data_IF_901198427606
#
_entry.id   IF_901198427606
#
_cell.length_a   1.000
_cell.length_b   1.000
_cell.length_c   1.000
_cell.angle_alpha   90.00
_cell.angle_beta   90.00
_cell.angle_gamma   90.00
#
_symmetry.space_group_name_H-M   'P 1'
#
loop_
_entity.id
_entity.type
_entity.pdbx_description
1 polymer ?
#
# COMPACT_ATOMS: atom_id res chain seq x y z
N UNK A 1 -22.02 7.88 -0.37
CA UNK A 1 -20.62 7.40 -0.63
C UNK A 1 -19.49 8.32 -0.15
N UNK A 2 -18.61 8.34 0.25
CA UNK A 2 -17.13 9.02 1.07
C UNK A 2 -15.67 8.99 0.02
N UNK A 3 -15.43 9.86 0.13
CA UNK A 3 -13.71 9.93 -0.15
C UNK A 3 -13.50 10.21 0.92
N UNK A 4 -12.28 9.69 1.31
CA UNK A 4 -11.40 9.40 2.19
C UNK A 4 -10.52 10.32 1.64
N UNK A 5 -9.38 11.59 2.35
CA UNK A 5 -8.31 11.86 2.08
C UNK A 5 -7.70 13.06 2.93
N UNK A 6 -6.06 13.25 2.78
CA UNK A 6 -5.31 13.86 3.48
C UNK A 6 -4.85 15.46 2.64
N UNK A 7 -5.14 16.46 3.52
CA UNK A 7 -4.84 17.91 2.65
C UNK A 7 -3.91 18.81 3.72
N UNK A 8 -2.99 19.54 2.67
CA UNK A 8 -2.07 20.23 3.82
C UNK A 8 -3.11 21.24 4.57
N UNK A 9 -2.37 21.44 5.69
CA UNK A 9 -3.11 22.38 6.71
C UNK A 9 -1.85 23.61 6.98
N UNK A 10 -1.66 24.63 6.52
CA UNK A 10 -0.21 25.41 6.01
C UNK A 10 -0.54 26.73 7.30
N UNK A 11 -2.16 26.80 8.10
CA UNK A 11 -2.23 27.64 8.66
C UNK A 11 -2.15 27.30 9.86
N UNK A 12 -2.00 26.27 10.38
CA UNK A 12 -1.47 25.42 11.75
C UNK A 12 -0.43 25.12 12.52
N UNK A 13 0.06 25.61 13.06
CA UNK A 13 1.35 25.35 13.46
C UNK A 13 1.92 23.68 14.13
N UNK A 14 2.95 23.21 13.83
CA UNK A 14 3.27 21.57 14.26
C UNK A 14 2.70 20.94 13.21
N UNK A 15 2.00 21.50 12.37
CA UNK A 15 0.65 20.21 11.46
C UNK A 15 1.47 20.26 9.61
N UNK A 16 1.33 19.17 9.40
CA UNK A 16 1.69 18.79 8.47
C UNK A 16 0.51 18.60 7.56
N UNK A 17 -0.53 17.95 7.96
CA UNK A 17 -1.42 17.59 6.92
C UNK A 17 -2.91 17.39 7.71
N UNK A 18 -4.05 17.41 7.46
CA UNK A 18 -5.45 17.11 7.86
C UNK A 18 -6.32 15.77 7.45
N UNK A 19 -7.13 14.81 8.15
CA UNK A 19 -7.68 13.75 7.57
C UNK A 19 -9.09 14.67 7.42
N UNK A 20 -9.63 14.50 5.85
CA UNK A 20 -10.67 14.54 5.64
C UNK A 20 -11.74 13.63 4.77
N UNK A 21 -12.70 13.85 5.01
CA UNK A 21 -13.77 13.16 4.13
C UNK A 21 -14.50 14.03 3.43
N UNK A 22 -15.33 13.61 2.17
CA UNK A 22 -15.96 14.15 0.88
C UNK A 22 -17.13 13.64 0.57
N UNK A 23 -18.20 13.99 0.53
CA UNK A 23 -19.36 13.78 0.11
C UNK A 23 -19.56 13.55 -1.47
N UNK A 24 -19.67 11.93 -1.76
CA UNK A 24 -19.77 11.86 -3.28
C UNK A 24 -21.01 12.10 -4.29
N UNK A 25 -21.94 12.36 -3.28
CA UNK A 25 -23.35 12.22 -3.85
C UNK A 25 -23.99 13.45 -3.82
N UNK A 26 -23.30 14.73 -3.12
CA UNK A 26 -23.59 15.90 -2.62
C UNK A 26 -22.88 16.51 -4.19
N UNK A 27 -23.77 17.20 -5.10
CA UNK A 27 -23.41 18.01 -6.37
C UNK A 27 -22.60 19.42 -5.61
N UNK A 28 -22.13 19.97 -4.18
CA UNK A 28 -21.32 20.79 -3.50
C UNK A 28 -19.84 19.87 -3.19
N UNK A 29 -19.93 18.56 -3.34
CA UNK A 29 -18.70 17.81 -2.62
C UNK A 29 -18.16 18.28 -1.10
N UNK A 30 -19.34 18.54 -0.43
CA UNK A 30 -19.29 19.08 1.08
C UNK A 30 -18.06 17.92 1.72
N UNK A 31 -17.12 18.89 2.06
CA UNK A 31 -15.85 18.59 2.79
C UNK A 31 -16.02 18.74 4.07
N UNK A 32 -15.64 17.95 5.50
CA UNK A 32 -15.33 17.36 6.37
C UNK A 32 -14.31 16.67 7.04
N UNK A 33 -13.84 18.41 8.17
CA UNK A 33 -12.73 17.91 8.77
C UNK A 33 -13.02 16.77 10.02
N UNK A 34 -12.15 15.91 10.29
CA UNK A 34 -12.40 14.77 11.20
C UNK A 34 -11.93 15.22 12.54
N UNK A 35 -10.84 16.60 12.50
CA UNK A 35 -9.92 16.38 13.16
C UNK A 35 -8.67 16.07 13.66
N UNK A 36 -8.59 15.30 12.87
CA UNK A 36 -7.33 14.84 12.81
C UNK A 36 -5.95 15.44 12.06
N UNK A 37 -4.81 15.20 12.34
CA UNK A 37 -3.75 15.88 12.19
C UNK A 37 -2.90 14.93 11.69
N UNK A 38 -1.76 15.43 11.17
CA UNK A 38 -0.27 14.42 10.96
C UNK A 38 -0.82 13.00 10.77
N UNK A 39 -1.43 12.83 9.29
CA UNK A 39 -1.22 11.77 9.01
C UNK A 39 -0.47 11.64 7.34
N UNK A 40 0.66 10.89 7.99
CA UNK A 40 1.78 10.54 7.08
C UNK A 40 1.70 9.06 6.14
N UNK A 41 1.55 7.90 6.46
CA UNK A 41 1.71 6.67 6.72
C UNK A 41 0.49 6.02 5.89
N UNK A 42 -1.38 5.94 6.93
CA UNK A 42 -1.94 5.22 6.76
C UNK A 42 -3.07 5.96 7.40
N UNK A 43 -4.03 5.99 6.44
CA UNK A 43 -5.32 6.03 6.98
C UNK A 43 -6.32 5.16 5.80
N UNK A 44 -7.39 4.80 6.74
CA UNK A 44 -7.92 3.60 5.54
C UNK A 44 -9.28 3.24 6.25
N UNK A 45 -10.72 3.25 5.27
CA UNK A 45 -11.54 2.41 6.00
C UNK A 45 -11.99 1.46 6.45
N UNK A 46 -11.95 1.04 7.48
CA UNK A 46 -12.23 -0.09 8.14
C UNK A 46 -13.42 -0.58 7.26
N UNK A 47 -13.09 -1.93 6.26
CA UNK A 47 -13.73 -2.67 5.29
C UNK A 47 -14.86 -3.51 5.40
N UNK A 48 -16.18 -2.61 5.96
CA UNK A 48 -17.53 -2.73 6.65
C UNK A 48 -18.39 -2.37 5.40
N UNK A 49 -19.60 -2.76 5.75
CA UNK A 49 -20.77 -2.20 4.61
C UNK A 49 -22.17 -1.55 5.51
N UNK A 50 -22.40 -0.74 5.75
CA UNK A 50 -21.40 0.34 5.34
C UNK A 50 -20.74 0.77 6.32
N UNK A 51 -19.24 1.97 5.82
CA UNK A 51 -18.68 2.30 6.53
C UNK A 51 -18.18 3.75 6.99
N UNK A 52 -18.38 4.25 8.19
CA UNK A 52 -18.27 5.47 8.49
C UNK A 52 -16.75 5.42 9.79
N UNK A 53 -16.11 4.35 9.93
CA UNK A 53 -14.68 4.27 10.83
C UNK A 53 -13.84 4.26 9.90
N UNK A 54 -12.86 5.09 10.37
CA UNK A 54 -12.06 5.16 9.65
C UNK A 54 -10.76 4.90 10.71
N UNK A 55 -9.41 3.88 10.51
CA UNK A 55 -8.46 3.59 11.22
C UNK A 55 -7.06 4.33 10.41
N UNK A 56 -6.21 4.67 11.22
CA UNK A 56 -5.56 5.60 11.03
C UNK A 56 -4.08 5.83 12.10
N UNK A 57 -2.96 6.08 11.52
CA UNK A 57 -1.48 6.47 12.23
C UNK A 57 -1.37 8.18 12.39
N UNK A 58 -0.72 8.37 13.47
CA UNK A 58 -0.25 9.45 13.42
C UNK A 58 1.35 9.94 13.43
N UNK A 59 1.71 11.24 12.95
CA UNK A 59 3.43 11.47 13.32
C UNK A 59 3.22 13.04 14.09
N UNK A 60 4.41 13.34 14.45
CA UNK A 60 4.79 14.86 14.72
C UNK A 60 6.00 15.36 13.63
N UNK A 61 5.67 16.66 13.28
CA UNK A 61 6.47 17.32 12.76
C UNK A 61 7.45 17.46 13.72
N UNK A 62 8.83 17.63 12.74
CA UNK A 62 10.11 17.30 13.22
C UNK A 62 10.97 18.20 12.24
N UNK A 63 12.02 19.25 13.00
CA UNK A 63 13.01 19.84 12.32
C UNK A 63 14.01 18.95 11.57
N UNK A 64 14.06 17.90 12.08
CA UNK A 64 14.99 16.77 11.60
C UNK A 64 14.22 16.29 10.01
N UNK A 65 14.97 15.82 9.11
CA UNK A 65 14.91 15.08 7.83
C UNK A 65 14.28 13.84 8.51
N UNK A 66 12.90 13.41 8.01
CA UNK A 66 12.22 13.94 6.65
C UNK A 66 11.42 15.52 7.06
N UNK A 67 11.27 15.96 8.28
CA UNK A 67 10.41 16.47 8.50
C UNK A 67 9.35 16.22 9.59
N UNK A 68 9.20 15.22 9.94
CA UNK A 68 8.20 14.41 10.71
C UNK A 68 8.59 13.36 11.35
N UNK A 69 8.06 12.64 12.35
CA UNK A 69 8.31 10.99 13.19
C UNK A 69 7.03 10.65 13.40
N UNK A 70 7.35 8.86 12.80
CA UNK A 70 5.76 8.45 13.15
C UNK A 70 5.72 8.30 14.67
N UNK A 71 4.40 8.04 14.85
CA UNK A 71 4.13 7.62 16.62
C UNK A 71 3.90 6.29 16.38
N UNK A 72 3.83 5.68 15.18
CA UNK A 72 3.66 3.78 15.02
C UNK A 72 2.42 3.52 15.78
N UNK A 73 1.74 4.65 15.91
CA UNK A 73 -0.47 4.05 16.85
C UNK A 73 -0.54 3.81 15.73
N UNK A 74 -2.13 3.10 15.99
CA UNK A 74 -3.00 2.86 15.25
C UNK A 74 -4.28 3.01 15.94
N UNK A 75 -5.17 4.50 15.49
CA UNK A 75 -6.37 4.75 15.94
C UNK A 75 -7.59 4.51 15.38
N UNK A 76 -8.74 4.62 15.88
CA UNK A 76 -9.63 4.61 15.25
C UNK A 76 -10.64 5.69 15.53
N UNK A 77 -11.54 6.37 14.02
CA UNK A 77 -12.21 7.47 14.10
C UNK A 77 -13.77 6.93 13.57
N UNK A 78 -14.92 7.33 13.81
CA UNK A 78 -15.91 6.96 13.15
C UNK A 78 -16.86 8.28 13.39
N UNK A 79 -17.46 8.58 12.17
CA UNK A 79 -18.47 10.02 12.32
C UNK A 79 -19.82 9.61 11.87
N UNK A 80 -20.50 10.59 11.62
CA UNK A 80 -22.16 10.07 11.89
C UNK A 80 -22.58 9.97 10.08
N UNK A 81 -23.93 9.93 9.94
CA UNK A 81 -23.81 10.16 8.48
C UNK A 81 -24.33 11.89 8.06
N UNK A 82 -24.59 12.46 9.80
CA UNK A 82 -24.68 14.11 9.49
C UNK A 82 -23.26 14.90 9.55
N UNK A 83 -22.10 14.37 9.06
CA UNK A 83 -20.76 14.50 9.17
C UNK A 83 -20.22 15.21 10.97
N UNK A 84 -20.60 14.39 11.85
CA UNK A 84 -19.97 14.48 13.26
C UNK A 84 -19.39 13.70 13.50
N UNK A 85 -17.67 13.96 13.49
CA UNK A 85 -16.82 12.94 13.97
C UNK A 85 -17.22 12.41 15.55
N UNK A 86 -16.92 11.36 16.19
CA UNK A 86 -16.67 10.61 17.65
C UNK A 86 -15.32 10.67 18.04
N UNK A 87 -15.69 10.58 19.72
CA UNK A 87 -14.24 10.88 20.08
C UNK A 87 -13.37 9.33 19.46
N UNK A 88 -12.58 9.63 19.62
CA UNK A 88 -11.38 8.70 18.72
C UNK A 88 -10.92 7.22 19.78
N UNK A 89 -11.00 6.22 19.34
CA UNK A 89 -10.37 5.37 20.04
C UNK A 89 -9.14 4.67 19.67
N UNK A 90 -7.96 4.56 20.74
CA UNK A 90 -6.72 3.76 20.61
C UNK A 90 -6.98 2.36 20.37
N UNK A 91 -6.01 1.83 19.77
CA UNK A 91 -5.80 0.40 19.36
C UNK A 91 -4.60 0.27 19.57
N UNK A 92 -3.61 0.79 18.96
CA UNK A 92 -2.23 0.17 19.21
C UNK A 92 -1.52 1.78 20.11
N UNK A 93 -0.83 1.74 20.91
CA UNK A 93 -0.32 3.14 21.58
C UNK A 93 0.78 3.76 20.76
N UNK A 94 1.36 4.50 20.99
CA UNK A 94 2.40 5.13 20.87
C UNK A 94 3.28 4.31 20.82
N UNK A 95 4.12 4.19 19.93
CA UNK A 95 6.14 2.91 20.05
C UNK A 95 6.62 3.51 19.13
N UNK A 96 7.94 3.03 19.60
CA UNK A 96 9.54 3.17 19.20
C UNK A 96 9.52 2.76 17.64
N UNK A 97 8.60 2.00 17.42
CA UNK A 97 8.12 1.70 15.66
C UNK A 97 9.37 0.73 15.23
N UNK A 98 10.36 0.31 16.09
CA UNK A 98 11.44 -1.07 15.87
C UNK A 98 12.71 -0.28 15.05
N UNK A 99 13.60 -0.62 14.18
CA UNK A 99 14.25 -0.45 13.90
C UNK A 99 14.13 0.44 12.43
N UNK A 100 14.51 1.73 12.48
CA UNK A 100 13.87 2.88 11.06
C UNK A 100 12.47 3.17 11.97
N UNK A 101 11.77 3.18 13.20
CA UNK A 101 10.82 3.01 13.39
C UNK A 101 10.36 4.97 13.58
N UNK A 102 11.39 5.77 12.77
CA UNK A 102 10.89 6.70 13.30
C UNK A 102 10.27 7.24 11.36
N UNK A 103 10.86 6.45 10.70
CA UNK A 103 9.60 6.34 9.33
C UNK A 103 8.33 5.63 9.41
N UNK A 104 8.35 4.54 10.21
CA UNK A 104 6.88 4.78 11.08
C UNK A 104 6.08 3.19 10.80
N UNK A 105 5.06 2.93 11.23
CA UNK A 105 4.34 1.55 10.71
C UNK A 105 3.07 1.88 9.60
N UNK A 106 2.85 1.09 8.06
CA UNK A 106 1.72 0.74 7.60
C UNK A 106 1.17 0.18 8.14
N UNK A 107 -0.26 0.15 7.81
CA UNK A 107 -1.01 -1.21 7.90
C UNK A 107 -1.99 -0.98 6.81
N UNK A 108 -2.54 -2.86 6.63
CA UNK A 108 -3.08 -3.31 5.58
C UNK A 108 -4.39 -3.78 6.09
N UNK A 109 -5.34 -3.16 5.76
CA UNK A 109 -6.91 -4.26 5.86
C UNK A 109 -6.54 -5.16 4.91
N UNK A 110 -7.37 -6.63 5.77
CA UNK A 110 -8.04 -7.33 4.31
C UNK A 110 -9.18 -6.73 3.90
N UNK A 111 -9.97 -8.02 3.34
CA UNK A 111 -11.37 -7.27 2.72
C UNK A 111 -12.30 -7.88 3.73
N UNK A 112 -12.13 -8.02 5.19
CA UNK A 112 -12.72 -7.52 6.20
C UNK A 112 -12.69 -7.15 6.89
N UNK A 113 -13.17 -6.79 7.88
CA UNK A 113 -13.19 -6.02 8.98
C UNK A 113 -12.39 -6.64 10.74
N UNK A 114 -11.96 -7.75 9.96
CA UNK A 114 -11.47 -8.54 11.16
C UNK A 114 -9.70 -8.99 11.04
N UNK A 115 -9.10 -8.69 9.78
CA UNK A 115 -8.10 -9.16 9.23
C UNK A 115 -7.38 -7.74 9.43
N UNK A 116 -6.27 -7.14 9.94
CA UNK A 116 -5.31 -5.87 9.57
C UNK A 116 -4.13 -6.63 9.44
N UNK A 117 -3.60 -5.96 9.28
CA UNK A 117 -1.57 -6.16 8.87
C UNK A 117 -0.86 -4.88 9.41
N UNK A 118 0.39 -5.31 10.08
CA UNK A 118 0.90 -4.08 9.95
C UNK A 118 2.48 -4.53 9.56
N UNK A 119 3.04 -3.33 8.60
CA UNK A 119 4.43 -3.56 7.90
C UNK A 119 5.27 -2.80 8.55
N UNK A 120 6.66 -2.57 8.71
CA UNK A 120 7.77 -1.96 9.51
C UNK A 120 9.21 -2.28 8.15
N UNK A 121 10.35 -1.36 8.55
CA UNK A 121 11.28 -1.77 8.27
C UNK A 121 11.89 -2.99 8.43
N UNK A 122 11.50 -3.60 9.31
CA UNK A 122 12.27 -4.14 10.56
C UNK A 122 11.37 -6.05 10.26
N UNK A 123 9.81 -5.45 10.06
CA UNK A 123 9.20 -6.90 10.47
C UNK A 123 7.41 -6.72 9.95
N UNK A 124 7.04 -7.82 9.61
CA UNK A 124 5.55 -7.65 9.29
C UNK A 124 4.62 -8.70 10.18
N UNK A 125 3.57 -8.18 10.43
CA UNK A 125 2.53 -9.48 11.09
C UNK A 125 1.56 -8.72 11.30
N UNK A 126 0.54 -9.34 12.50
CA UNK A 126 -1.02 -8.88 12.36
C UNK A 126 -1.34 -7.86 13.23
N UNK A 127 -2.55 -7.45 13.46
CA UNK A 127 -2.33 -6.25 14.30
C UNK A 127 -4.11 -7.65 15.14
N UNK A 128 -3.69 -7.60 16.16
CA UNK A 128 -4.68 -8.38 16.98
C UNK A 128 -5.60 -7.21 18.33
N UNK A 129 -6.72 -7.11 16.79
CA UNK A 129 -7.79 -6.21 17.54
C UNK A 129 -8.51 -6.32 18.63
N UNK A 130 -8.79 -7.60 19.28
CA UNK A 130 -9.29 -7.71 20.75
C UNK A 130 -8.13 -7.31 21.08
N UNK A 131 -7.15 -7.67 21.57
CA UNK A 131 -5.72 -7.86 22.63
C UNK A 131 -5.04 -6.47 22.55
N UNK A 132 -5.61 -5.71 21.16
CA UNK A 132 -4.89 -4.01 20.81
C UNK A 132 -2.82 -4.60 20.97
N UNK A 133 -2.68 -5.15 20.38
CA UNK A 133 -1.29 -6.35 19.96
C UNK A 133 -0.40 -5.76 19.12
N UNK A 134 0.43 -5.86 18.63
CA UNK A 134 0.82 -6.39 16.99
C UNK A 134 1.33 -7.56 17.55
N UNK A 135 1.30 -8.78 16.41
CA UNK A 135 1.81 -9.76 16.56
C UNK A 135 2.95 -9.86 15.53
N UNK A 136 3.96 -10.16 15.57
CA UNK A 136 4.98 -10.31 14.34
C UNK A 136 4.85 -11.58 13.48
N UNK A 137 4.31 -11.61 12.59
CA UNK A 137 4.94 -13.15 11.87
C UNK A 137 6.13 -13.41 11.46
N UNK A 138 6.96 -12.09 10.56
CA UNK A 138 8.30 -12.52 10.12
C UNK A 138 9.02 -10.95 10.41
N UNK A 139 10.50 -11.10 11.00
CA UNK A 139 11.57 -10.01 10.61
C UNK A 139 12.09 -10.29 9.43
N UNK A 140 12.42 -9.46 9.01
CA UNK A 140 13.13 -8.88 7.92
C UNK A 140 14.22 -8.01 8.25
N UNK A 141 15.32 -8.33 7.48
CA UNK A 141 16.81 -7.65 7.40
C UNK A 141 16.24 -6.09 6.95
N UNK A 142 16.49 -5.28 7.83
CA UNK A 142 16.06 -3.81 7.19
C UNK A 142 17.08 -3.36 5.75
N UNK A 143 16.28 -2.64 5.17
CA UNK A 143 17.57 -2.35 3.92
C UNK A 143 17.69 -0.75 4.30
N UNK A 144 19.64 -0.43 4.10
CA UNK A 144 20.22 0.24 4.41
C UNK A 144 20.24 1.26 3.35
N UNK A 145 19.05 2.27 3.25
CA UNK A 145 18.86 3.68 1.97
C UNK A 145 19.94 4.26 2.01
N UNK A 146 20.86 4.76 3.45
CA UNK A 146 21.52 5.78 3.22
C UNK A 146 21.14 7.28 3.09
N UNK A 147 19.88 7.41 3.49
CA UNK A 147 19.21 8.46 3.13
C UNK A 147 18.27 8.91 4.07
N UNK A 148 17.82 9.73 4.11
CA UNK A 148 16.60 10.49 5.31
C UNK A 148 14.95 9.88 4.84
N UNK A 149 15.26 8.67 4.35
CA UNK A 149 13.97 7.92 4.58
C UNK A 149 14.41 6.05 4.43
N UNK A 150 13.51 5.68 4.85
CA UNK A 150 13.20 3.67 5.04
C UNK A 150 12.54 3.10 3.83
N UNK A 151 12.80 2.09 3.99
CA UNK A 151 11.98 1.29 2.95
C UNK A 151 11.37 0.52 3.48
N UNK A 152 10.15 0.48 3.65
CA UNK A 152 8.53 -0.08 4.16
C UNK A 152 8.45 -1.22 3.06
N UNK A 153 8.43 -2.80 3.73
CA UNK A 153 7.88 -3.13 2.09
C UNK A 153 6.66 -3.18 1.70
N UNK A 154 6.08 -3.41 0.82
CA UNK A 154 4.62 -3.47 -0.08
C UNK A 154 4.12 -4.48 0.10
N UNK A 155 2.78 -4.65 0.84
CA UNK A 155 2.28 -5.79 1.63
C UNK A 155 0.74 -5.80 0.88
N UNK A 156 0.23 -6.39 0.15
CA UNK A 156 -1.33 -6.84 0.25
C UNK A 156 -1.98 -8.04 0.39
N UNK A 157 -2.93 -8.00 0.91
CA UNK A 157 -4.14 -9.52 1.08
C UNK A 157 -4.49 -10.03 -0.27
N UNK A 158 -4.61 -11.30 -0.08
CA UNK A 158 -5.42 -12.08 -0.99
C UNK A 158 -6.46 -11.49 -0.54
N UNK A 159 -7.87 -12.01 -1.89
CA UNK A 159 -9.02 -12.02 -1.68
C UNK A 159 -9.82 -12.97 -0.82
N UNK A 160 -8.76 -13.86 -0.20
CA UNK A 160 -9.09 -15.43 0.09
C UNK A 160 -9.53 -14.50 1.68
N UNK A 161 -8.69 -13.52 2.51
CA UNK A 161 -8.13 -13.12 3.56
C UNK A 161 -6.89 -14.25 4.33
N UNK A 162 -6.75 -14.90 3.40
CA UNK A 162 -5.80 -15.53 4.26
C UNK A 162 -4.09 -15.86 3.43
N UNK A 163 -3.96 -15.19 2.79
CA UNK A 163 -2.80 -15.32 1.55
C UNK A 163 -2.48 -13.70 2.19
N UNK A 164 -1.02 -13.38 2.15
CA UNK A 164 -0.22 -11.87 2.12
C UNK A 164 0.66 -12.48 1.57
N UNK A 165 0.66 -11.38 0.55
CA UNK A 165 2.03 -10.59 -0.69
C UNK A 165 2.88 -9.14 -0.22
N UNK A 166 3.91 -10.23 -0.25
CA UNK A 166 4.93 -8.88 0.25
C UNK A 166 6.10 -8.89 -0.76
N UNK A 167 7.20 -7.70 -0.41
CA UNK A 167 8.01 -7.64 -1.37
C UNK A 167 9.34 -8.19 -0.31
N UNK A 168 9.63 -9.25 -0.25
CA UNK A 168 11.08 -9.95 0.63
C UNK A 168 12.35 -9.00 0.02
N UNK A 169 12.95 -8.93 1.08
CA UNK A 169 14.19 -8.41 0.84
C UNK A 169 15.20 -9.41 1.48
N UNK A 170 15.88 -10.10 0.32
CA UNK A 170 16.47 -11.08 0.20
C UNK A 170 17.79 -11.27 0.50
N UNK A 171 18.60 -12.40 0.65
CA UNK A 171 20.14 -12.28 0.57
C UNK A 171 21.07 -11.92 -0.58
N UNK A 172 21.82 -11.40 -0.29
CA UNK A 172 22.92 -10.86 -1.02
C UNK A 172 23.35 -11.79 -2.47
N UNK A 173 23.75 -11.50 -3.19
CA UNK A 173 24.59 -11.93 -4.47
C UNK A 173 25.62 -11.87 -4.76
N UNK A 174 26.55 -10.71 -3.65
CA UNK A 174 28.00 -10.62 -4.16
C UNK A 174 28.49 -10.63 -2.40
N UNK A 175 29.20 -9.14 -2.47
CA UNK A 175 30.03 -9.42 -1.12
C UNK A 175 29.61 -8.14 -0.10
N UNK A 176 27.98 -7.39 -0.58
CA UNK A 176 27.68 -6.90 0.02
C UNK A 176 27.46 -7.04 1.16
N UNK A 177 26.85 -6.64 2.55
CA UNK A 177 26.44 -7.02 3.78
C UNK A 177 24.73 -7.06 3.27
N UNK A 178 24.16 -8.14 4.34
CA UNK A 178 22.66 -8.23 3.81
C UNK A 178 22.01 -6.92 4.14
N UNK A 179 21.82 -5.94 4.68
CA UNK A 179 21.54 -4.70 4.83
C UNK A 179 21.37 -3.60 3.47
N UNK A 180 22.33 -4.12 2.70
CA UNK A 180 22.90 -3.81 1.17
C UNK A 180 22.67 -4.57 0.08
N UNK A 181 21.79 -5.67 0.57
CA UNK A 181 21.56 -6.69 -1.01
C UNK A 181 20.42 -5.72 -1.21
N UNK A 182 20.75 -6.22 -3.01
CA UNK A 182 20.22 -5.33 -4.10
C UNK A 182 18.58 -6.63 -4.13
N UNK A 183 18.20 -7.66 -3.66
CA UNK A 183 17.48 -8.46 -4.12
C UNK A 183 16.38 -8.46 -3.27
N UNK A 184 15.27 -8.18 -3.91
CA UNK A 184 13.62 -7.54 -3.68
C UNK A 184 12.99 -8.86 -4.65
N UNK A 185 12.19 -9.36 -4.11
CA UNK A 185 11.91 -10.51 -4.18
C UNK A 185 9.92 -10.34 -4.05
N UNK A 186 8.91 -11.06 -4.63
CA UNK A 186 7.48 -11.37 -4.40
C UNK A 186 7.43 -12.45 -3.86
N UNK A 187 6.98 -12.49 -2.27
CA UNK A 187 6.68 -13.66 -2.08
C UNK A 187 5.14 -13.65 -1.25
N UNK A 188 4.84 -15.01 -0.96
CA UNK A 188 3.36 -15.31 -0.67
C UNK A 188 3.73 -15.88 0.93
N UNK A 189 2.63 -15.72 1.47
CA UNK A 189 2.84 -16.60 3.10
C UNK A 189 1.58 -16.92 3.34
N UNK A 190 0.76 -17.83 3.52
CA UNK A 190 -0.56 -17.94 4.04
C UNK A 190 -0.50 -18.25 5.76
N UNK A 191 -2.09 -18.14 6.46
CA UNK A 191 -2.25 -17.61 7.35
C UNK A 191 -2.07 -19.04 8.29
N UNK A 192 -1.34 -19.02 9.19
CA UNK A 192 -1.36 -20.34 9.89
C UNK A 192 0.00 -21.55 9.48
N UNK A 193 0.72 -21.09 8.39
CA UNK A 193 1.59 -21.59 7.75
C UNK A 193 2.86 -20.77 8.00
N UNK A 194 4.17 -21.33 8.00
CA UNK A 194 5.08 -20.18 8.26
C UNK A 194 6.26 -20.87 6.47
N UNK A 195 5.48 -21.68 6.02
CA UNK A 195 5.73 -21.71 4.28
C UNK A 195 5.50 -20.39 3.57
N UNK A 196 7.05 -19.56 3.09
CA UNK A 196 7.02 -18.70 2.06
C UNK A 196 6.97 -19.13 0.89
N UNK A 197 6.71 -18.71 0.05
CA UNK A 197 6.85 -19.20 -1.36
C UNK A 197 6.82 -18.03 -2.40
N UNK A 198 8.32 -18.25 -2.76
CA UNK A 198 9.27 -16.84 -3.67
C UNK A 198 8.11 -17.02 -4.95
N UNK A 199 7.23 -16.12 -5.64
CA UNK A 199 6.64 -16.09 -6.90
C UNK A 199 7.15 -15.20 -7.95
N UNK A 200 7.80 -14.50 -7.58
CA UNK A 200 8.42 -13.75 -8.69
C UNK A 200 9.96 -13.72 -8.15
N UNK A 201 11.19 -13.32 -8.97
CA UNK A 201 12.00 -13.01 -8.40
C UNK A 201 12.77 -11.80 -8.91
N UNK A 202 13.42 -10.78 -8.22
CA UNK A 202 14.31 -9.63 -8.53
C UNK A 202 13.49 -9.20 -9.04
N UNK A 203 12.24 -8.51 -8.35
CA UNK A 203 10.91 -7.89 -9.05
C UNK A 203 11.14 -6.45 -8.74
N UNK A 204 12.07 -5.69 -7.40
CA UNK A 204 12.67 -4.64 -7.46
C UNK A 204 11.92 -4.30 -5.96
N UNK A 205 12.78 -3.36 -5.12
CA UNK A 205 12.11 -2.51 -3.78
C UNK A 205 10.91 -1.49 -3.85
N UNK A 206 10.42 -1.40 -5.02
CA UNK A 206 9.15 -0.55 -4.86
C UNK A 206 8.21 -1.29 -5.93
N UNK A 207 8.25 -2.74 -5.96
CA UNK A 207 7.41 -3.77 -6.87
C UNK A 207 5.46 -3.77 -6.23
N UNK A 208 5.02 -2.78 -4.91
CA UNK A 208 3.92 -2.26 -4.57
C UNK A 208 2.85 -3.42 -5.27
N UNK A 209 2.72 -4.56 -4.49
CA UNK A 209 1.76 -6.05 -4.82
C UNK A 209 0.61 -5.90 -4.73
N UNK A 210 -1.02 -5.75 -5.88
CA UNK A 210 -1.77 -5.22 -5.67
C UNK A 210 -3.47 -6.59 -5.94
N UNK A 211 -4.00 -6.79 -5.31
CA UNK A 211 -4.55 -8.08 -5.67
C UNK A 211 -6.12 -7.51 -6.49
N UNK A 212 -7.09 -8.15 -7.43
CA UNK A 212 -7.83 -8.14 -8.23
C UNK A 212 -9.18 -8.65 -7.61
N UNK A 213 -10.43 -8.31 -7.97
CA UNK A 213 -11.34 -8.86 -7.35
C UNK A 213 -11.47 -10.21 -7.58
N UNK A 214 -12.56 -11.06 -7.27
CA UNK A 214 -12.45 -12.18 -7.27
C UNK A 214 -13.13 -12.36 -8.86
N UNK A 215 -12.10 -13.70 -9.51
CA UNK A 215 -12.58 -13.49 -11.24
C UNK A 215 -13.61 -15.00 -11.03
N UNK A 216 -15.02 -14.36 -11.77
CA UNK A 216 -15.77 -15.98 -11.69
C UNK A 216 -15.58 -17.05 -12.39
N UNK A 217 -14.93 -18.34 -11.35
CA UNK A 217 -14.43 -19.08 -12.58
C UNK A 217 -16.05 -20.42 -12.07
N UNK A 218 -16.07 -21.21 -13.53
CA UNK A 218 -16.81 -22.57 -13.34
C UNK A 218 -16.48 -23.40 -12.06
N UNK A 219 -15.05 -23.31 -11.76
CA UNK A 219 -14.93 -24.12 -10.24
C UNK A 219 -15.43 -23.56 -8.93
N UNK A 220 -15.11 -24.46 -7.98
CA UNK A 220 -15.34 -23.83 -6.83
C UNK A 220 -14.03 -22.81 -5.62
N UNK A 221 -12.55 -22.48 -7.03
CA UNK A 221 -11.93 -22.04 -6.40
C UNK A 221 -12.12 -21.01 -6.56
N UNK A 222 -11.78 -19.80 -5.64
CA UNK A 222 -11.12 -18.69 -5.37
C UNK A 222 -9.92 -17.94 -6.33
N UNK A 223 -10.40 -17.69 -7.29
CA UNK A 223 -9.47 -17.42 -8.36
C UNK A 223 -9.62 -16.03 -8.39
N UNK A 224 -8.18 -15.56 -8.25
CA UNK A 224 -7.67 -13.39 -8.41
C UNK A 224 -6.50 -13.44 -9.17
N UNK A 225 -6.08 -12.34 -9.24
CA UNK A 225 -4.88 -12.34 -9.84
C UNK A 225 -4.11 -10.80 -9.04
N UNK A 226 -2.64 -11.17 -9.21
CA UNK A 226 -2.00 -10.33 -8.54
C UNK A 226 -1.22 -9.32 -9.25
N UNK A 227 -1.06 -8.26 -9.32
CA UNK A 227 -0.29 -7.11 -10.20
C UNK A 227 0.73 -6.52 -9.18
N UNK A 228 2.14 -6.37 -9.96
CA UNK A 228 3.13 -5.80 -9.46
C UNK A 228 3.92 -4.79 -10.23
N UNK A 229 4.80 -3.77 -9.68
CA UNK A 229 5.79 -3.45 -10.64
C UNK A 229 7.16 -4.45 -10.49
N UNK A 230 7.34 -4.23 -11.30
CA UNK A 230 8.56 -5.30 -12.29
C UNK A 230 9.97 -4.21 -12.53
N UNK A 231 10.96 -3.91 -11.46
CA UNK A 231 12.07 -3.23 -12.14
C UNK A 231 12.76 -3.68 -13.29
N UNK A 232 12.88 -2.84 -14.11
CA UNK A 232 13.52 -3.54 -15.55
C UNK A 232 15.13 -3.63 -15.29
N UNK A 233 15.85 -2.97 -14.44
CA UNK A 233 17.30 -3.17 -13.83
C UNK A 233 17.01 -3.77 -12.55
N UNK A 234 16.48 -4.59 -11.65
CA UNK A 234 16.04 -5.06 -10.34
C UNK A 234 17.45 -5.22 -9.48
N UNK A 235 19.10 -5.28 -10.02
CA UNK A 235 19.85 -5.11 -8.71
C UNK A 235 20.23 -3.44 -8.57
N UNK A 236 19.50 -2.86 -9.50
CA UNK A 236 19.85 -1.39 -9.16
C UNK A 236 18.06 -0.42 -9.11
N UNK A 237 17.11 -1.56 -8.60
CA UNK A 237 16.14 -1.09 -7.91
C UNK A 237 15.48 0.20 -7.71
N UNK A 238 16.27 0.67 -6.85
CA UNK A 238 16.03 2.16 -6.63
C UNK A 238 15.93 3.29 -7.76
N UNK A 239 17.18 3.32 -8.41
CA UNK A 239 16.79 3.89 -10.26
C UNK A 239 16.46 3.86 -10.86
N UNK A 240 15.92 2.02 -10.98
CA UNK A 240 15.24 1.53 -11.72
C UNK A 240 14.22 2.24 -12.29
N UNK A 241 13.71 2.57 -13.55
CA UNK A 241 12.29 2.30 -14.14
C UNK A 241 11.63 0.75 -13.82
N UNK A 242 9.93 0.55 -13.72
CA UNK A 242 9.15 -0.31 -13.81
C UNK A 242 8.19 -0.55 -15.16
N UNK A 243 7.75 -1.70 -14.97
CA UNK A 243 6.36 -2.25 -15.84
C UNK A 243 5.66 -3.07 -14.85
N UNK A 244 4.54 -2.54 -14.99
CA UNK A 244 3.08 -3.70 -14.73
C UNK A 244 3.61 -5.18 -14.85
N UNK A 245 3.29 -5.78 -14.44
CA UNK A 245 3.53 -7.65 -14.60
C UNK A 245 2.17 -7.83 -13.57
N UNK A 246 1.54 -9.02 -13.96
CA UNK A 246 0.48 -9.78 -13.56
C UNK A 246 0.40 -11.21 -13.29
N UNK A 247 0.27 -12.08 -12.30
CA UNK A 247 0.42 -13.52 -12.30
C UNK A 247 -0.58 -14.01 -11.51
N UNK A 248 -1.54 -14.76 -11.76
CA UNK A 248 -2.05 -16.06 -11.50
C UNK A 248 -1.94 -15.70 -9.40
N UNK A 249 -3.17 -15.86 -8.83
CA UNK A 249 -2.71 -16.05 -7.11
C UNK A 249 -1.52 -16.85 -6.68
N UNK A 250 -1.32 -17.83 -7.34
CA UNK A 250 -0.25 -18.70 -7.15
C UNK A 250 1.09 -18.49 -8.33
N UNK A 251 1.48 -17.52 -8.52
CA UNK A 251 2.80 -16.96 -9.71
C UNK A 251 2.51 -17.24 -10.54
N UNK A 252 2.04 -18.55 -11.10
CA UNK A 252 1.66 -18.89 -12.51
C UNK A 252 1.65 -17.88 -13.50
N UNK A 253 1.31 -18.41 -15.09
CA UNK A 253 1.03 -17.10 -15.67
C UNK A 253 1.28 -16.24 -15.88
N UNK A 254 2.86 -15.78 -15.24
CA UNK A 254 3.28 -14.58 -15.01
C UNK A 254 3.44 -13.52 -16.27
N UNK A 255 2.93 -12.49 -16.92
CA UNK A 255 3.21 -12.03 -18.00
C UNK A 255 3.50 -10.73 -17.72
N UNK A 256 4.15 -9.77 -18.60
CA UNK A 256 4.84 -8.43 -18.56
C UNK A 256 3.55 -7.45 -18.97
N UNK A 257 2.58 -6.39 -18.48
CA UNK A 257 1.53 -6.02 -19.56
C UNK A 257 2.18 -4.49 -20.31
N UNK A 258 2.26 -3.90 -19.14
CA UNK A 258 2.43 -2.17 -19.40
C UNK A 258 3.84 -1.47 -18.81
N UNK A 259 4.72 -0.59 -19.33
CA UNK A 259 4.18 -0.25 -20.68
C UNK A 259 4.56 -1.05 -21.58
N UNK A 260 4.80 -1.63 -23.06
CA UNK A 260 5.29 -2.43 -23.88
C UNK A 260 6.54 -2.82 -24.01
N UNK A 261 7.03 -3.53 -24.51
CA UNK A 261 8.73 -3.91 -24.36
C UNK A 261 8.79 -2.87 -25.62
N UNK A 262 10.28 -2.23 -25.02
CA UNK A 262 10.76 -0.75 -25.94
C UNK A 262 10.68 0.61 -25.49
N UNK A 263 9.49 0.34 -24.77
CA UNK A 263 8.81 1.54 -24.06
C UNK A 263 9.62 2.08 -23.02
N UNK A 264 9.64 3.35 -23.02
CA UNK A 264 10.65 3.80 -21.60
C UNK A 264 9.72 3.10 -20.26
N UNK A 265 10.25 2.84 -18.91
CA UNK A 265 9.06 2.53 -17.81
C UNK A 265 9.07 3.36 -17.14
N UNK A 266 7.98 2.94 -16.42
CA UNK A 266 7.34 4.09 -15.10
C UNK A 266 8.00 4.01 -14.20
N UNK A 267 7.87 5.36 -13.57
CA UNK A 267 8.52 5.84 -12.32
C UNK A 267 7.24 5.00 -11.23
N UNK A 268 8.29 4.07 -10.46
CA UNK A 268 7.54 3.89 -9.29
C UNK A 268 7.18 5.02 -8.51
N UNK A 269 5.76 4.63 -8.38
CA UNK A 269 5.24 5.55 -7.12
C UNK A 269 3.36 4.68 -6.63
N UNK A 270 3.24 5.25 -5.00
CA UNK A 270 2.06 4.82 -4.80
C UNK A 270 0.69 5.18 -5.19
N UNK A 271 -0.37 4.85 -5.35
CA UNK A 271 -0.49 3.68 -5.03
C UNK A 271 -0.43 2.50 -5.52
N UNK A 272 0.65 2.81 -6.41
CA UNK A 272 0.99 1.42 -7.28
C UNK A 272 0.27 0.96 -8.72
N UNK A 273 -0.34 0.00 -8.93
CA UNK A 273 -0.73 -0.26 -10.23
C UNK A 273 -2.28 -0.16 -9.21
N UNK A 274 -3.49 -0.13 -9.48
CA UNK A 274 -5.14 -0.56 -9.22
C UNK A 274 -6.00 -1.11 -9.93
N UNK A 275 -6.49 -1.69 -9.31
CA UNK A 275 -7.50 -2.27 -9.67
C UNK A 275 -8.55 -2.30 -10.23
N UNK A 276 -9.57 -1.97 -11.30
CA UNK A 276 -10.34 -1.81 -11.29
C UNK A 276 -11.45 -2.80 -10.79
N UNK A 277 -12.53 -2.04 -10.58
CA UNK A 277 -13.90 -3.21 -9.34
C UNK A 277 -13.93 -4.43 -10.60
N UNK A 278 -14.37 -4.48 -11.77
CA UNK A 278 -14.46 -5.41 -12.73
C UNK A 278 -12.76 -6.29 -12.38
N UNK A 279 -12.25 -5.89 -12.04
CA UNK A 279 -10.49 -7.01 -11.76
C UNK A 279 -10.13 -7.35 -13.71
N UNK A 280 -10.66 -6.14 -14.71
CA UNK A 280 -10.62 -6.70 -15.91
C UNK A 280 -9.73 -5.77 -16.70
N UNK A 281 -9.50 -4.73 -15.37
CA UNK A 281 -8.58 -3.11 -15.84
C UNK A 281 -7.66 -2.97 -14.75
N UNK A 282 -6.67 -2.09 -14.96
CA UNK A 282 -5.37 -1.69 -13.74
C UNK A 282 -5.48 -0.34 -14.35
N UNK A 283 -5.47 0.43 -13.79
CA UNK A 283 -5.69 2.17 -13.68
C UNK A 283 -3.49 2.32 -13.31
N UNK A 284 -3.13 2.97 -13.98
CA UNK A 284 -1.29 3.45 -13.51
C UNK A 284 -1.46 4.87 -14.34
N UNK A 285 -0.11 5.43 -13.10
CA UNK A 285 0.72 6.88 -13.16
C UNK A 285 1.28 6.58 -13.92
N UNK A 286 1.62 7.19 -15.53
CA UNK A 286 2.84 7.16 -16.48
C UNK A 286 2.80 8.33 -17.23
N UNK A 287 4.48 8.58 -16.61
CA UNK A 287 4.96 9.81 -16.92
C UNK A 287 3.99 11.35 -16.71
N UNK A 288 3.32 11.24 -15.36
CA UNK A 288 2.40 12.13 -14.92
C UNK A 288 1.14 12.49 -15.13
N UNK A 289 0.57 11.28 -16.25
CA UNK A 289 -0.55 11.35 -16.43
C UNK A 289 -1.15 9.66 -16.18
N UNK A 290 -2.57 9.41 -15.83
CA UNK A 290 -3.17 8.46 -15.95
C UNK A 290 -3.61 7.36 -17.14
N UNK A 291 -3.52 6.16 -16.82
CA UNK A 291 -3.61 5.39 -17.97
C UNK A 291 -4.30 4.21 -17.45
N UNK A 292 -4.85 3.83 -18.29
CA UNK A 292 -6.20 2.21 -17.86
C UNK A 292 -4.86 1.53 -19.10
N UNK A 293 -5.00 0.26 -18.28
CA UNK A 293 -4.55 -0.74 -19.53
C UNK A 293 -5.51 -2.21 -18.88
N UNK A 294 -5.51 -2.56 -20.43
CA UNK A 294 -6.62 -3.54 -20.25
C UNK A 294 -5.65 -4.92 -20.15
N UNK A 295 -6.60 -5.97 -19.20
CA UNK A 295 -5.50 -6.45 -18.19
C UNK A 295 -5.24 -8.05 -19.23
N UNK A 296 -5.97 -8.14 -19.99
CA UNK A 296 -5.77 -9.42 -21.12
C UNK A 296 -4.52 -9.21 -22.21
N UNK A 297 -5.41 -7.89 -22.95
CA UNK A 297 -3.99 -7.45 -24.40
C UNK A 297 -3.29 -6.61 -23.74
N UNK A 298 -3.00 -6.10 -22.75
CA UNK A 298 -1.82 -5.56 -22.22
C UNK A 298 -2.24 -3.80 -22.45
N UNK A 299 -3.42 -3.48 -23.46
CA UNK A 299 -3.22 -2.55 -24.25
C UNK A 299 -3.56 -1.25 -23.29
N UNK A 300 -2.82 -0.08 -23.14
CA UNK A 300 -2.86 0.91 -22.28
C UNK A 300 -3.37 2.41 -23.45
N UNK A 301 -4.27 2.81 -22.15
CA UNK A 301 -4.70 4.39 -23.60
C UNK A 301 -5.17 4.83 -21.95
N UNK A 302 -4.51 6.52 -22.13
CA UNK A 302 -4.65 7.58 -21.69
C UNK A 302 -5.61 8.30 -21.77
N UNK A 303 -5.73 8.34 -19.97
CA UNK A 303 -6.62 9.50 -20.04
C UNK A 303 -6.83 11.01 -19.73
N UNK A 304 -5.37 11.45 -18.89
CA UNK A 304 -4.67 12.71 -19.11
C UNK A 304 -3.86 13.22 -20.06
N UNK A 305 -3.78 14.27 -20.17
CA UNK A 305 -2.38 14.60 -20.89
C UNK A 305 -1.48 15.85 -20.20
N UNK A 306 -2.07 16.38 -18.99
CA UNK A 306 -0.88 17.69 -18.50
C UNK A 306 0.23 17.58 -17.24
N UNK A 307 0.85 15.81 -17.47
CA UNK A 307 1.83 15.43 -16.56
C UNK A 307 1.72 15.83 -15.14
N UNK A 308 0.61 15.78 -14.69
CA UNK A 308 0.20 16.82 -13.37
C UNK A 308 -0.83 15.25 -11.90
N UNK A 309 -0.50 14.36 -12.96
CA UNK A 309 -1.59 13.03 -11.73
C UNK A 309 -0.81 12.11 -11.17
N UNK A 310 -0.95 12.68 -9.62
CA UNK A 310 -0.05 11.72 -8.33
C UNK A 310 -0.84 11.18 -7.90
N UNK A 311 -2.22 10.57 -7.20
CA UNK A 311 -2.74 9.75 -7.31
C UNK A 311 -3.54 9.46 -7.62
N UNK A 312 -4.63 8.07 -7.54
CA UNK A 312 -5.84 7.39 -8.49
C UNK A 312 -6.23 6.58 -7.69
N UNK A 313 -7.58 6.89 -7.65
CA UNK A 313 -7.90 5.45 -7.49
C UNK A 313 -9.79 5.00 -8.04
N UNK A 314 -10.26 3.92 -7.87
CA UNK A 314 -11.63 3.69 -8.43
C UNK A 314 -12.76 3.47 -7.38
N UNK A 315 -14.04 4.38 -8.09
CA UNK A 315 -14.70 3.96 -7.28
C UNK A 315 -15.42 2.77 -7.46
N UNK A 316 -16.05 2.23 -5.95
CA UNK A 316 -16.27 0.62 -6.24
C UNK A 316 -17.98 0.38 -6.86
#
# INVERSE_FOLDING_TARGET
>A
QWVLFTRETPEEEDTINGLWVASMVDSEFEMLDLGVRNIIHFADWVPQKPSFTITYSTSESSIASPGWQANNNLVTITFTGAGRALRPRTIIEANAGGQYGWWGTNYIWGYDSDHLAYVRADSYGLVDLDKNELITLQEIIPFQTLGDWAWVPGLVWGRDNQTIYFVAHDEPIGLESPQASPVFNIEARTMGSNLKLTLAERTGMFAYPTVSEILSSHTAEISYRVAFLQAITPLESQESTYRVAVMDRDGSNLRYLFPPSGDPGLEPSLPGPVWSPGGDRIAVIYRGDLWIVDVDTGIGQQLTADGQTQIMDWAP
#
